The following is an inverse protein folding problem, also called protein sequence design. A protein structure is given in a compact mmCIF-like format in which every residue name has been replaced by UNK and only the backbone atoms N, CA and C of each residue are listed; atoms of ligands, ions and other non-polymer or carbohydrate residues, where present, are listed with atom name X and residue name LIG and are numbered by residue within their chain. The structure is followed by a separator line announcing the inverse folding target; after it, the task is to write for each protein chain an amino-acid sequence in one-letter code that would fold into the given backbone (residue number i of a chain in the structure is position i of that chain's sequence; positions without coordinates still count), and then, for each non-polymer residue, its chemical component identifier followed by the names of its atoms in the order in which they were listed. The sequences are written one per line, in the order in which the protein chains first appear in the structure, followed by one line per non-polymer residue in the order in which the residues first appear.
data_IF_276468212223
#
_entry.id   IF_276468212223
#
_cell.length_a   1.000
_cell.length_b   1.000
_cell.length_c   1.000
_cell.angle_alpha   90.00
_cell.angle_beta   90.00
_cell.angle_gamma   90.00
#
_symmetry.space_group_name_H-M   'P 1'
#
loop_
_entity.id
_entity.type
_entity.pdbx_description
1 polymer ?
#
# COMPACT_ATOMS: atom_id res chain seq x y z
N UNK A 1 -0.15 -2.12 22.63
CA UNK A 1 0.65 -3.45 22.82
C UNK A 1 0.44 -5.09 22.00
N UNK A 2 1.61 -5.22 21.69
CA UNK A 2 1.79 -6.77 21.14
C UNK A 2 2.56 -7.77 22.06
N UNK A 3 1.35 -8.03 22.43
CA UNK A 3 2.44 -9.59 23.37
C UNK A 3 3.36 -10.21 22.11
N UNK A 4 4.29 -10.63 22.66
CA UNK A 4 5.66 -11.06 21.91
C UNK A 4 5.59 -10.94 20.77
N UNK A 5 5.13 -9.66 20.21
CA UNK A 5 5.64 -8.79 18.80
C UNK A 5 4.37 -9.36 18.06
N UNK A 6 2.89 -9.90 18.04
CA UNK A 6 2.38 -10.28 17.60
C UNK A 6 1.07 -9.43 17.97
N UNK A 7 0.14 -8.73 17.22
CA UNK A 7 -1.34 -8.22 17.22
C UNK A 7 -1.91 -8.81 17.90
N UNK A 8 -2.96 -8.65 18.64
CA UNK A 8 -3.54 -9.19 19.78
C UNK A 8 -5.04 -9.98 18.87
N UNK A 9 -5.35 -9.18 18.00
CA UNK A 9 -6.59 -8.91 16.70
C UNK A 9 -6.22 -10.21 15.78
N UNK A 10 -7.15 -10.93 15.15
CA UNK A 10 -6.81 -11.75 14.06
C UNK A 10 -6.75 -10.56 12.42
N UNK A 11 -5.95 -11.25 11.81
CA UNK A 11 -4.99 -10.35 10.56
C UNK A 11 -6.39 -10.49 9.60
N UNK A 12 -6.73 -9.60 8.37
CA UNK A 12 -5.14 -8.99 8.15
C UNK A 12 -5.42 -7.65 8.66
N UNK A 13 -4.43 -6.94 9.63
CA UNK A 13 -3.72 -6.07 10.13
C UNK A 13 -3.41 -5.07 9.94
N UNK A 14 -3.73 -4.62 8.57
CA UNK A 14 -4.70 -3.85 7.53
C UNK A 14 -5.12 -4.29 6.58
N UNK A 15 -6.11 -3.72 5.48
CA UNK A 15 -6.74 -3.92 4.75
C UNK A 15 -7.12 -2.78 4.08
N UNK A 16 -7.21 -2.84 2.57
CA UNK A 16 -8.44 -1.69 1.80
C UNK A 16 -9.64 -2.52 1.07
N UNK A 17 -10.12 -1.92 1.18
CA UNK A 17 -12.50 -2.39 0.79
C UNK A 17 -12.06 -1.11 -0.14
N UNK A 18 -13.70 -1.53 -1.33
CA UNK A 18 -13.90 -1.19 -2.34
C UNK A 18 -15.56 -1.48 -1.67
N UNK A 19 -16.31 -0.33 -1.70
CA UNK A 19 -17.55 -0.35 -1.73
C UNK A 19 -18.32 0.05 -2.30
N UNK A 20 -19.67 -0.54 -3.31
CA UNK A 20 -20.85 -0.05 -3.96
C UNK A 20 -21.54 1.24 -3.63
N UNK A 21 -21.37 2.33 -3.43
CA UNK A 21 -22.27 3.24 -3.32
C UNK A 21 -23.48 3.65 -3.29
N UNK A 22 -23.85 2.93 -4.56
CA UNK A 22 -25.46 2.46 -4.51
C UNK A 22 -25.98 1.41 -3.99
N UNK A 23 -25.47 0.27 -3.64
CA UNK A 23 -25.75 -0.91 -3.11
C UNK A 23 -25.44 -1.22 -1.69
N UNK A 24 -24.76 0.02 -1.22
CA UNK A 24 -23.69 -0.64 -0.05
C UNK A 24 -22.77 -1.46 0.37
N UNK A 25 -22.70 -2.17 -1.04
CA UNK A 25 -22.24 -3.52 -0.61
C UNK A 25 -20.48 -3.65 -0.89
N UNK A 26 -19.57 -4.16 0.03
CA UNK A 26 -18.43 -4.38 -0.30
C UNK A 26 -17.93 -5.10 -1.38
N UNK A 27 -17.23 -4.85 -2.30
CA UNK A 27 -17.18 -5.47 -3.52
C UNK A 27 -15.91 -6.19 -3.45
N UNK A 28 -14.82 -5.69 -3.19
CA UNK A 28 -13.80 -6.33 -2.53
C UNK A 28 -12.88 -5.79 -1.25
N UNK A 29 -11.90 -7.10 -0.64
CA UNK A 29 -11.19 -6.48 0.38
C UNK A 29 -9.73 -7.57 0.15
N UNK A 30 -9.08 -6.31 0.29
CA UNK A 30 -7.63 -6.99 0.32
C UNK A 30 -6.52 -6.50 1.75
N UNK A 31 -5.61 -7.45 1.98
CA UNK A 31 -4.77 -7.15 3.10
C UNK A 31 -3.91 -5.86 2.37
N UNK A 32 -3.19 -4.90 2.74
CA UNK A 32 -2.60 -4.29 2.44
C UNK A 32 -0.86 -4.02 2.71
N UNK A 33 -0.24 -4.82 1.82
CA UNK A 33 1.33 -5.40 1.96
C UNK A 33 0.92 -6.97 2.42
N UNK A 34 2.11 -7.78 2.40
CA UNK A 34 2.30 -9.02 2.59
C UNK A 34 2.53 -9.49 4.31
N UNK A 35 2.91 -8.20 4.66
CA UNK A 35 2.93 -8.65 6.08
C UNK A 35 4.19 -9.53 6.70
N UNK A 36 5.18 -9.18 5.94
CA UNK A 36 6.72 -9.92 6.39
C UNK A 36 6.98 -10.07 7.59
N UNK A 37 6.95 -9.00 8.69
CA UNK A 37 6.77 -8.58 9.81
C UNK A 37 6.62 -9.35 10.29
N UNK A 38 5.40 -10.12 10.11
CA UNK A 38 4.45 -10.88 11.28
C UNK A 38 4.67 -12.28 10.48
N UNK A 39 4.71 -12.46 9.26
CA UNK A 39 4.42 -13.60 8.36
C UNK A 39 6.24 -14.39 9.22
N UNK A 40 6.98 -13.64 8.64
CA UNK A 40 7.69 -13.79 9.23
C UNK A 40 8.37 -14.53 10.96
N UNK A 41 7.72 -14.06 11.70
CA UNK A 41 7.73 -14.14 12.74
C UNK A 41 7.90 -15.80 13.54
N UNK A 42 8.72 -16.02 14.38
CA UNK A 42 8.72 -17.67 14.55
C UNK A 42 7.85 -18.70 14.98
N UNK A 43 6.54 -17.74 15.43
CA UNK A 43 5.40 -18.26 15.72
C UNK A 43 4.43 -18.76 14.91
N UNK A 44 4.62 -17.65 13.33
CA UNK A 44 3.90 -17.99 12.56
C UNK A 44 3.95 -18.47 11.12
N UNK A 45 5.77 -18.11 10.73
CA UNK A 45 6.47 -18.40 9.53
C UNK A 45 6.25 -20.01 8.89
N UNK A 46 5.80 -20.99 9.94
CA UNK A 46 5.96 -22.72 10.02
C UNK A 46 4.05 -22.69 9.10
N UNK A 47 3.44 -21.69 9.07
CA UNK A 47 2.06 -22.35 8.80
C UNK A 47 1.64 -21.60 7.77
N UNK A 48 2.69 -20.94 6.68
CA UNK A 48 2.20 -20.97 4.85
C UNK A 48 1.15 -19.86 4.83
N UNK A 49 1.34 -19.28 5.68
CA UNK A 49 -0.25 -18.08 6.25
C UNK A 49 -0.33 -17.38 4.59
N UNK A 50 -1.34 -16.73 4.11
CA UNK A 50 -1.83 -15.43 3.32
C UNK A 50 -1.21 -14.57 3.99
N UNK A 51 -1.31 -13.55 2.78
CA UNK A 51 -1.00 -11.99 3.35
C UNK A 51 -1.67 -11.20 4.57
N UNK A 52 -1.00 -10.65 5.33
CA UNK A 52 -1.39 -10.71 7.06
C UNK A 52 -1.73 -9.23 6.47
N UNK A 53 -1.27 -8.03 5.93
CA UNK A 53 -1.34 -6.86 5.86
C UNK A 53 -0.75 -6.74 6.98
N UNK A 54 -0.82 -5.24 7.66
CA UNK A 54 0.28 -4.66 8.27
C UNK A 54 1.02 -3.30 7.70
N UNK A 55 1.26 -3.56 7.11
CA UNK A 55 2.43 -2.44 5.80
C UNK A 55 1.01 -1.17 5.45
N UNK A 56 0.30 -1.19 5.71
CA UNK A 56 -0.62 0.20 5.45
C UNK A 56 0.12 1.22 6.31
N UNK A 57 -0.06 2.47 5.49
CA UNK A 57 -0.10 3.76 6.15
C UNK A 57 -1.13 4.77 6.53
N UNK A 58 -1.33 6.04 7.21
CA UNK A 58 -2.47 6.48 7.10
C UNK A 58 -2.29 7.55 6.37
N UNK A 59 -1.82 7.60 4.83
CA UNK A 59 -2.09 8.32 3.78
C UNK A 59 -3.28 7.79 3.13
N UNK A 60 -3.75 8.60 2.51
CA UNK A 60 -4.98 8.49 1.26
C UNK A 60 -4.46 7.41 -0.09
N UNK A 61 -5.68 7.37 -0.65
CA UNK A 61 -5.11 6.40 -1.94
C UNK A 61 -5.78 7.99 -2.79
N UNK A 62 -5.05 7.46 -4.79
CA UNK A 62 -5.02 8.42 -5.38
C UNK A 62 -5.97 7.63 -6.40
N UNK A 63 -7.39 7.75 -7.34
CA UNK A 63 -7.71 7.13 -8.07
C UNK A 63 -7.24 7.48 -9.29
N UNK A 64 -7.17 6.26 -10.28
CA UNK A 64 -7.19 7.02 -12.00
C UNK A 64 -8.45 5.29 -12.61
N UNK A 65 -8.48 5.90 -13.76
CA UNK A 65 -9.28 5.29 -14.41
C UNK A 65 -9.42 3.69 -14.20
N UNK A 66 -8.32 3.10 -14.13
CA UNK A 66 -8.27 1.59 -13.76
C UNK A 66 -7.41 1.47 -12.50
N UNK A 67 -6.34 2.20 -11.86
CA UNK A 67 -5.57 2.23 -11.16
C UNK A 67 -6.64 2.68 -9.07
N UNK A 68 -5.49 1.48 -8.45
CA UNK A 68 -6.04 3.00 -6.74
C UNK A 68 -4.47 2.69 -6.98
N UNK A 69 -3.81 3.65 -6.30
CA UNK A 69 -2.55 3.98 -5.95
C UNK A 69 -2.58 4.66 -4.62
N UNK A 70 -1.07 3.80 -3.70
CA UNK A 70 -1.39 3.81 -2.21
C UNK A 70 0.03 3.16 -1.54
N UNK A 71 0.46 4.29 -0.68
CA UNK A 71 1.43 3.70 0.02
C UNK A 71 2.16 3.08 1.13
N UNK A 72 2.43 1.91 1.16
CA UNK A 72 2.81 1.21 1.71
C UNK A 72 3.73 1.69 2.91
N UNK A 73 4.36 1.02 4.46
CA UNK A 73 5.53 1.97 5.23
C UNK A 73 6.81 0.04 4.86
N UNK A 74 6.22 -0.59 3.77
CA UNK A 74 7.22 -1.89 4.03
C UNK A 74 6.76 -2.74 2.98
N UNK A 75 7.49 -3.63 2.28
CA UNK A 75 7.27 -4.57 1.02
C UNK A 75 7.60 -4.00 0.05
N UNK A 76 8.71 -3.15 -0.17
CA UNK A 76 9.90 -2.79 -1.13
C UNK A 76 10.73 -3.58 -1.07
N UNK A 77 11.64 -3.62 -2.42
CA UNK A 77 12.99 -4.83 -2.77
C UNK A 77 13.54 -4.88 -1.45
N UNK A 78 14.52 -3.89 -0.41
CA UNK A 78 14.92 -3.84 0.70
C UNK A 78 14.35 -3.75 2.07
N UNK A 79 12.72 -4.33 1.82
CA UNK A 79 11.38 -4.36 3.16
C UNK A 79 11.08 -2.93 3.41
N UNK A 80 11.61 -1.96 2.86
CA UNK A 80 11.26 -0.39 2.74
C UNK A 80 10.18 0.50 2.47
N UNK A 81 9.64 1.16 2.02
CA UNK A 81 8.62 2.08 2.45
C UNK A 81 8.16 1.76 0.48
N UNK A 82 7.28 1.44 0.02
CA UNK A 82 7.04 1.26 -1.80
C UNK A 82 5.62 2.30 -1.90
N UNK A 83 5.52 2.44 -3.37
CA UNK A 83 4.20 3.50 -3.83
C UNK A 83 3.44 1.86 -4.67
N UNK A 84 2.27 1.48 -4.36
CA UNK A 84 1.71 0.39 -4.54
C UNK A 84 0.68 0.81 -6.01
N UNK A 85 0.50 0.41 -6.97
CA UNK A 85 -0.96 0.42 -7.88
C UNK A 85 -1.58 -1.30 -7.37
N UNK A 86 -2.94 -1.06 -7.56
CA UNK A 86 -3.54 -1.77 -7.08
C UNK A 86 -5.13 -1.69 -8.36
N UNK A 87 -5.14 -2.90 -9.24
CA UNK A 87 -6.39 -3.23 -9.97
C UNK A 87 -7.87 -2.41 -9.66
N UNK A 88 -8.29 -1.23 -9.96
CA UNK A 88 -9.31 -0.88 -9.30
C UNK A 88 -10.94 -1.74 -8.83
N UNK A 89 -11.07 -2.76 -9.91
CA UNK A 89 -12.23 -3.65 -9.98
C UNK A 89 -11.90 -4.79 -8.89
N UNK A 90 -10.70 -5.21 -8.97
CA UNK A 90 -10.28 -6.29 -8.15
C UNK A 90 -9.71 -6.77 -7.04
N UNK A 91 -8.78 -5.27 -6.61
CA UNK A 91 -8.25 -4.96 -5.96
C UNK A 91 -6.96 -6.31 -5.95
N UNK A 92 -6.52 -6.37 -6.98
CA UNK A 92 -5.27 -7.27 -7.14
C UNK A 92 -4.12 -6.09 -7.28
N UNK A 93 -2.62 -6.30 -6.45
CA UNK A 93 -1.80 -5.85 -6.76
C UNK A 93 -1.31 -6.05 -8.43
N UNK A 94 -0.59 -4.85 -9.03
CA UNK A 94 -0.29 -5.00 -10.17
C UNK A 94 1.14 -4.41 -10.71
N UNK A 95 1.58 -3.79 -9.30
CA UNK A 95 3.32 -3.35 -9.34
C UNK A 95 2.60 -2.16 -8.02
N UNK A 96 4.91 -2.13 -8.21
CA UNK A 96 5.24 -1.00 -7.27
C UNK A 96 6.36 -0.24 -7.35
N UNK A 97 6.81 0.82 -6.97
CA UNK A 97 8.13 1.40 -6.99
C UNK A 97 8.54 1.48 -5.41
N UNK A 98 9.95 1.40 -5.20
CA UNK A 98 10.27 1.66 -3.94
C UNK A 98 10.57 3.50 -3.49
N UNK A 99 10.14 3.71 -2.35
CA UNK A 99 9.89 5.17 -1.94
C UNK A 99 11.23 5.05 -1.15
N UNK A 100 12.26 6.32 -1.47
CA UNK A 100 12.98 7.10 -0.91
C UNK A 100 13.07 6.62 0.73
N UNK A 101 12.00 6.71 1.11
CA UNK A 101 11.57 7.10 2.25
C UNK A 101 10.60 7.02 2.80
N UNK A 102 9.85 6.92 3.64
CA UNK A 102 8.02 6.71 3.99
C UNK A 102 7.11 7.72 3.76
N UNK A 103 6.27 7.62 2.90
CA UNK A 103 4.84 8.98 2.74
C UNK A 103 4.78 9.45 3.58
N UNK A 104 4.50 10.58 3.53
CA UNK A 104 3.90 11.30 4.83
C UNK A 104 2.63 12.30 4.29
N UNK A 105 1.74 11.56 2.87
CA UNK A 105 0.49 12.24 2.63
C UNK A 105 0.39 11.76 1.43
N UNK A 106 -1.15 11.82 0.62
CA UNK A 106 -1.85 11.15 0.12
C UNK A 106 -1.10 11.86 -1.41
N UNK A 107 -0.98 10.43 -1.90
CA UNK A 107 -0.26 10.99 -3.57
C UNK A 107 -1.36 11.83 -4.20
N UNK A 108 -0.73 12.51 -5.10
CA UNK A 108 -1.96 12.81 -6.21
C UNK A 108 -1.11 12.82 -7.64
N UNK A 109 -1.95 13.23 -8.73
CA UNK A 109 -1.81 12.69 -10.11
C UNK A 109 -1.63 14.24 -10.44
N UNK A 110 -1.08 14.86 -11.86
CA UNK A 110 -0.97 15.79 -12.67
C UNK A 110 -0.42 15.17 -13.66
N UNK A 111 -0.85 16.06 -14.72
CA UNK A 111 -0.22 16.30 -16.35
C UNK A 111 0.63 17.78 -16.39
N UNK A 112 2.08 16.88 -16.88
CA UNK A 112 3.05 18.25 -17.53
C UNK A 112 3.94 17.74 -18.65
N UNK A 113 3.79 18.57 -19.91
CA UNK A 113 4.49 18.54 -20.80
C UNK A 113 3.54 16.52 -21.71
N UNK A 114 2.22 16.35 -21.88
CA UNK A 114 1.67 15.14 -22.01
C UNK A 114 2.10 14.05 -21.48
N UNK A 115 2.51 14.43 -20.31
CA UNK A 115 3.48 12.77 -19.33
C UNK A 115 2.29 13.34 -17.85
N UNK A 116 1.78 11.84 -17.48
CA UNK A 116 1.34 11.58 -16.16
C UNK A 116 2.55 11.87 -15.21
N UNK A 117 1.86 12.36 -14.41
CA UNK A 117 3.01 12.14 -12.92
C UNK A 117 1.92 11.32 -11.31
N UNK A 118 2.89 10.87 -11.08
CA UNK A 118 2.18 10.81 -9.16
C UNK A 118 3.59 11.60 -8.46
N UNK A 119 2.57 12.01 -7.45
CA UNK A 119 3.97 12.86 -6.80
C UNK A 119 3.16 12.79 -5.12
N UNK A 120 4.28 13.03 -4.07
CA UNK A 120 4.02 12.96 -2.96
C UNK A 120 5.08 13.27 -2.23
N UNK A 121 4.27 13.73 -0.93
CA UNK A 121 6.03 14.29 0.40
C UNK A 121 6.27 12.66 0.95
N UNK A 122 7.72 12.81 0.78
CA UNK A 122 8.53 12.15 1.75
C UNK A 122 9.30 12.48 2.63
N UNK A 123 9.57 11.44 3.91
CA UNK A 123 10.43 11.87 5.14
C UNK A 123 11.57 11.75 5.03
N UNK A 124 12.40 12.42 5.93
CA UNK A 124 13.88 12.57 5.62
C UNK A 124 14.39 13.72 5.26
N UNK A 125 13.63 14.89 6.03
CA UNK A 125 13.64 16.59 5.31
C UNK A 125 12.52 16.77 4.62
N UNK A 126 12.00 17.94 4.07
CA UNK A 126 10.92 18.18 3.47
C UNK A 126 10.81 18.38 2.05
N UNK A 127 10.86 17.20 1.67
CA UNK A 127 10.58 16.70 0.34
C UNK A 127 9.36 16.02 -0.45
N UNK A 128 9.40 16.31 -1.77
CA UNK A 128 8.66 15.68 -2.60
C UNK A 128 9.29 15.12 -3.72
N UNK A 129 8.48 13.57 -4.19
CA UNK A 129 9.76 13.11 -5.18
C UNK A 129 7.78 12.95 -6.62
N UNK A 130 8.58 12.50 -7.99
CA UNK A 130 7.78 12.69 -8.78
C UNK A 130 7.69 11.43 -9.71
N UNK A 131 7.00 10.52 -9.87
CA UNK A 131 7.22 9.51 -10.58
C UNK A 131 6.42 9.00 -11.86
N UNK A 132 7.27 9.22 -12.95
CA UNK A 132 6.21 8.90 -14.39
C UNK A 132 6.79 7.62 -14.89
N UNK A 133 6.10 7.17 -16.12
CA UNK A 133 6.47 6.38 -17.16
C UNK A 133 7.83 6.74 -17.49
N UNK A 134 8.81 5.79 -18.22
CA UNK A 134 9.51 6.02 -19.59
C UNK A 134 9.03 6.75 -20.59
N UNK A 135 9.73 7.70 -21.71
CA UNK A 135 9.85 8.12 -22.50
C UNK A 135 9.67 6.96 -23.52
#
# INVERSE_FOLDING_TARGET
MMPQGLPLVKPPYSRMSALDLNTGENVWQVPTGNGDRFRNHPRLRDLNLPPLGGDGTRTGVVLTKTLVIYNLSAGGSNGGPRMVAYDKATGAELGSVDLPSGALGTPMTYMADGKQYIALGIGGGPRMVAFALPD
#
